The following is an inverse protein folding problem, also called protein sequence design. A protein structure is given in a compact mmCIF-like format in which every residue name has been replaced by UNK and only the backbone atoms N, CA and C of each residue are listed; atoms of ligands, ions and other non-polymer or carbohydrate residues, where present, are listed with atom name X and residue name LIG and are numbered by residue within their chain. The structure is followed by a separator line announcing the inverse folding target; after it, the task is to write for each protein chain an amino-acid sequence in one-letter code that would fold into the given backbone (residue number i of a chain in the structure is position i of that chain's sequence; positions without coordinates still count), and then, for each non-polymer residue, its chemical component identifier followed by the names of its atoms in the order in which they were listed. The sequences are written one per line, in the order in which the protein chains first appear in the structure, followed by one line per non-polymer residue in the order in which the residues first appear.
data_IF_949320009553
#
_entry.id   IF_949320009553
#
_cell.length_a   1.000
_cell.length_b   1.000
_cell.length_c   1.000
_cell.angle_alpha   90.00
_cell.angle_beta   90.00
_cell.angle_gamma   90.00
#
_symmetry.space_group_name_H-M   'P 1'
#
loop_
_entity.id
_entity.type
_entity.pdbx_description
1 polymer ?
#
# COMPACT_ATOMS: atom_id res chain seq x y z
N UNK A 1 29.10 -40.47 -2.62
CA UNK A 1 27.63 -39.76 -3.38
C UNK A 1 27.40 -39.56 -2.14
N UNK A 2 26.79 -38.62 -2.24
CA UNK A 2 25.23 -38.15 -0.77
C UNK A 2 24.24 -39.38 -1.56
N UNK A 3 23.38 -39.74 -0.67
CA UNK A 3 22.59 -40.65 -0.99
C UNK A 3 21.18 -40.23 -1.37
N UNK A 4 21.02 -40.31 -2.34
CA UNK A 4 19.68 -39.33 -3.40
C UNK A 4 18.00 -39.63 -2.74
N UNK A 5 18.05 -40.26 -1.64
CA UNK A 5 16.77 -40.33 -0.93
C UNK A 5 16.76 -39.30 0.47
N UNK A 6 18.19 -39.28 0.83
CA UNK A 6 18.25 -38.12 2.09
C UNK A 6 18.46 -36.43 2.19
N UNK A 7 18.74 -36.19 0.79
CA UNK A 7 18.57 -35.12 -0.24
C UNK A 7 16.95 -34.35 -0.05
N UNK A 8 16.13 -35.31 -0.46
CA UNK A 8 14.77 -35.20 -1.23
C UNK A 8 14.14 -34.79 0.32
N UNK A 9 14.23 -35.44 1.36
CA UNK A 9 13.46 -35.29 2.40
C UNK A 9 14.05 -34.01 3.13
N UNK A 10 15.51 -33.54 3.09
CA UNK A 10 15.60 -32.30 3.64
C UNK A 10 15.52 -31.13 2.86
N UNK A 11 15.16 -31.00 1.90
CA UNK A 11 14.74 -30.06 0.81
C UNK A 11 13.26 -29.39 1.25
N UNK A 12 12.25 -30.21 1.59
CA UNK A 12 10.79 -29.22 1.85
C UNK A 12 11.16 -28.65 3.77
N UNK A 13 12.00 -29.44 4.45
CA UNK A 13 12.58 -28.75 5.62
C UNK A 13 13.21 -26.91 5.66
N UNK A 14 13.94 -27.20 4.57
CA UNK A 14 14.80 -26.42 4.02
C UNK A 14 13.76 -24.82 3.59
N UNK A 15 12.92 -24.91 2.41
CA UNK A 15 11.83 -24.45 1.51
C UNK A 15 10.74 -23.75 3.30
N UNK A 16 10.30 -24.28 4.24
CA UNK A 16 9.68 -24.26 5.24
C UNK A 16 10.19 -23.08 5.93
N UNK A 17 11.09 -23.87 6.31
CA UNK A 17 11.96 -22.47 7.43
C UNK A 17 12.33 -21.15 6.52
N UNK A 18 12.91 -21.16 5.27
CA UNK A 18 12.90 -19.64 4.58
C UNK A 18 11.33 -18.87 4.37
N UNK A 19 10.81 -19.72 4.24
CA UNK A 19 8.99 -19.02 3.89
C UNK A 19 8.68 -18.83 5.73
N UNK A 20 8.51 -19.83 6.54
CA UNK A 20 8.21 -19.52 7.59
C UNK A 20 9.06 -18.09 8.81
N UNK A 21 10.48 -17.98 8.60
CA UNK A 21 11.34 -16.66 9.08
C UNK A 21 10.76 -15.67 8.43
N UNK A 22 10.51 -15.25 7.73
CA UNK A 22 9.45 -13.86 7.62
C UNK A 22 7.94 -13.73 7.34
N UNK A 23 7.15 -15.34 7.22
CA UNK A 23 5.75 -14.91 6.89
C UNK A 23 5.18 -14.89 8.32
N UNK A 24 5.79 -15.53 9.70
CA UNK A 24 5.50 -16.08 10.98
C UNK A 24 5.60 -14.17 11.87
N UNK A 25 6.71 -13.75 11.64
CA UNK A 25 6.71 -12.28 12.23
C UNK A 25 5.71 -11.36 11.24
N UNK A 26 5.82 -11.32 10.84
CA UNK A 26 4.77 -10.38 9.59
C UNK A 26 3.42 -10.70 9.99
N UNK A 27 2.75 -11.61 9.76
CA UNK A 27 1.60 -12.44 10.28
C UNK A 27 1.10 -11.52 11.41
N UNK A 28 2.38 -12.00 12.68
CA UNK A 28 1.59 -11.42 13.98
C UNK A 28 1.61 -10.01 14.23
N UNK A 29 3.00 -9.22 13.66
CA UNK A 29 2.71 -7.61 13.62
C UNK A 29 1.87 -7.35 13.07
N UNK A 30 1.05 -8.21 11.65
CA UNK A 30 -0.16 -7.80 10.92
C UNK A 30 -1.54 -7.55 12.34
N UNK A 31 -1.51 -8.58 12.91
CA UNK A 31 -2.52 -9.03 13.94
C UNK A 31 -2.40 -8.14 14.89
N UNK A 32 -1.14 -7.66 15.27
CA UNK A 32 -0.73 -6.71 16.56
C UNK A 32 -1.68 -5.52 15.93
N UNK A 33 -1.28 -5.12 15.05
CA UNK A 33 -1.85 -3.84 14.50
C UNK A 33 -3.10 -3.82 14.27
N UNK A 34 -3.58 -5.01 13.35
CA UNK A 34 -5.21 -4.81 13.55
C UNK A 34 -5.63 -4.71 14.97
N UNK A 35 -5.72 -5.38 16.33
CA UNK A 35 -6.22 -5.26 16.97
C UNK A 35 -5.47 -4.08 18.39
N UNK A 36 -4.65 -3.22 17.62
CA UNK A 36 -4.19 -2.12 18.47
C UNK A 36 -4.89 -0.71 17.76
N UNK A 37 -5.72 -0.98 16.73
CA UNK A 37 -6.59 0.35 16.18
C UNK A 37 -7.90 0.44 16.90
N UNK A 38 -7.48 1.80 17.49
CA UNK A 38 -8.28 2.42 18.23
C UNK A 38 -9.28 3.15 16.99
N UNK A 39 -10.74 2.91 17.55
CA UNK A 39 -11.70 3.58 16.34
C UNK A 39 -11.46 4.86 16.89
N UNK A 40 -11.43 5.75 16.33
CA UNK A 40 -11.61 7.26 16.14
C UNK A 40 -12.44 7.57 16.93
N UNK A 41 -12.52 8.19 18.07
CA UNK A 41 -13.90 8.76 17.97
C UNK A 41 -14.50 9.81 17.50
N UNK A 42 -15.64 10.06 16.90
CA UNK A 42 -16.40 10.91 15.98
C UNK A 42 -16.47 11.87 17.14
N UNK A 43 -15.85 13.36 16.84
CA UNK A 43 -15.95 14.54 17.52
C UNK A 43 -16.97 15.45 17.21
N UNK A 44 -17.92 15.29 15.67
CA UNK A 44 -18.90 16.03 15.35
C UNK A 44 -20.33 14.34 14.70
N UNK A 45 -21.15 15.31 15.36
CA UNK A 45 -22.54 14.56 15.11
C UNK A 45 -23.23 14.54 13.99
N UNK A 46 -22.78 15.63 13.09
CA UNK A 46 -23.28 16.07 11.83
C UNK A 46 -23.89 15.33 10.63
N UNK A 47 -24.96 15.72 10.04
CA UNK A 47 -25.72 14.84 8.89
C UNK A 47 -24.30 14.46 7.85
N UNK A 48 -23.64 16.07 7.33
CA UNK A 48 -22.39 15.68 6.74
C UNK A 48 -21.13 14.64 6.96
N UNK A 49 -21.21 15.02 8.32
CA UNK A 49 -20.14 14.13 8.97
C UNK A 49 -20.36 12.71 8.63
N UNK A 50 -21.67 12.04 8.81
CA UNK A 50 -22.47 11.03 9.23
C UNK A 50 -22.35 10.71 8.05
N UNK A 51 -22.34 11.13 6.16
CA UNK A 51 -22.27 10.92 5.08
C UNK A 51 -21.11 10.83 5.04
N UNK A 52 -20.06 11.86 5.16
CA UNK A 52 -18.65 11.73 4.29
C UNK A 52 -17.93 10.00 4.58
N UNK A 53 -17.04 10.01 3.79
CA UNK A 53 -16.74 8.91 3.33
C UNK A 53 -15.41 8.67 4.12
N UNK A 54 -14.81 9.40 5.09
CA UNK A 54 -13.52 9.43 5.83
C UNK A 54 -14.12 8.84 6.99
N UNK A 55 -15.34 8.39 7.25
CA UNK A 55 -16.01 7.76 8.89
C UNK A 55 -16.87 6.76 8.40
N UNK A 56 -17.58 6.99 7.30
CA UNK A 56 -17.92 5.60 7.02
C UNK A 56 -17.28 4.76 5.99
N UNK A 57 -16.57 4.15 6.91
CA UNK A 57 -15.90 2.71 6.30
C UNK A 57 -17.09 1.66 5.66
N UNK A 58 -17.55 1.79 4.58
CA UNK A 58 -18.36 0.75 4.11
C UNK A 58 -17.79 -0.77 4.11
N UNK A 59 -17.98 -1.89 4.55
CA UNK A 59 -18.15 -2.93 4.66
C UNK A 59 -17.37 -3.45 3.61
N UNK A 60 -17.63 -3.19 2.61
CA UNK A 60 -16.96 -3.64 1.02
C UNK A 60 -16.02 -2.69 1.03
N UNK A 61 -15.40 -1.97 1.68
CA UNK A 61 -13.86 -1.08 1.57
C UNK A 61 -12.96 -1.41 2.44
N UNK A 62 -13.55 -2.27 3.76
CA UNK A 62 -13.21 -3.21 4.67
C UNK A 62 -12.71 -4.58 3.84
N UNK A 63 -13.72 -5.48 3.14
CA UNK A 63 -13.42 -6.21 2.53
C UNK A 63 -12.14 -6.27 1.52
N UNK A 64 -12.54 -5.23 0.95
CA UNK A 64 -11.43 -4.46 -0.57
C UNK A 64 -9.99 -4.80 0.31
N UNK A 65 -10.09 -3.70 1.50
CA UNK A 65 -8.77 -4.03 2.00
C UNK A 65 -7.96 -5.58 2.71
N UNK A 66 -9.02 -6.14 3.06
CA UNK A 66 -8.90 -7.78 3.29
C UNK A 66 -8.39 -8.64 1.85
N UNK A 67 -8.90 -8.01 0.64
CA UNK A 67 -8.80 -8.31 -0.57
C UNK A 67 -7.54 -7.69 -1.49
N UNK A 68 -7.00 -7.03 -0.79
CA UNK A 68 -5.70 -6.41 -1.39
C UNK A 68 -4.83 -7.86 -1.72
N UNK A 69 -4.20 -7.93 -3.30
CA UNK A 69 -3.31 -8.86 -3.31
C UNK A 69 -2.16 -9.20 -2.27
N UNK A 70 -1.52 -8.64 -1.46
CA UNK A 70 -0.64 -8.80 -0.43
C UNK A 70 -1.41 -9.93 1.06
N UNK A 71 -2.80 -9.49 1.18
CA UNK A 71 -3.07 -10.68 1.88
C UNK A 71 -3.55 -12.12 0.92
N UNK A 72 -4.10 -11.93 0.03
CA UNK A 72 -3.80 -13.24 -0.47
C UNK A 72 -2.91 -13.81 -0.63
N UNK A 73 -1.34 -13.18 -0.92
CA UNK A 73 -0.06 -13.61 -1.09
C UNK A 73 0.01 -14.82 0.49
N UNK A 74 -0.01 -13.39 1.66
CA UNK A 74 0.16 -14.67 2.43
C UNK A 74 -0.82 -15.45 2.90
N UNK A 75 -2.12 -15.57 2.51
CA UNK A 75 -2.97 -16.56 2.92
C UNK A 75 -2.80 -17.93 1.86
N UNK A 76 -2.04 -17.63 0.54
CA UNK A 76 -1.21 -18.69 -0.11
C UNK A 76 -0.41 -19.01 0.27
N UNK A 77 0.70 -18.42 1.23
CA UNK A 77 1.87 -18.65 1.59
C UNK A 77 1.56 -19.53 2.87
N UNK A 78 0.66 -19.69 3.67
CA UNK A 78 0.43 -20.56 4.78
C UNK A 78 -0.32 -21.51 3.74
N UNK A 79 -0.95 -21.62 3.02
CA UNK A 79 -1.13 -22.90 2.34
C UNK A 79 -0.70 -23.67 1.71
N UNK A 80 0.90 -23.01 1.48
CA UNK A 80 1.92 -23.80 1.14
C UNK A 80 2.82 -23.89 2.24
N UNK A 81 2.55 -23.61 3.58
CA UNK A 81 3.57 -24.25 4.81
C UNK A 81 2.47 -24.98 5.24
N UNK A 82 1.01 -24.95 5.16
CA UNK A 82 0.25 -26.65 5.67
C UNK A 82 0.82 -27.48 4.45
N UNK A 83 0.58 -27.07 3.53
CA UNK A 83 1.40 -28.36 2.27
C UNK A 83 2.55 -29.02 2.62
N UNK A 84 3.58 -28.38 3.12
CA UNK A 84 4.70 -28.64 3.08
C UNK A 84 5.39 -29.26 4.48
N UNK A 85 4.55 -29.18 5.56
CA UNK A 85 4.30 -29.87 6.69
C UNK A 85 3.46 -30.96 6.61
N UNK A 86 2.69 -31.26 5.87
CA UNK A 86 1.66 -32.23 5.24
C UNK A 86 2.78 -33.56 4.91
N UNK A 87 3.16 -32.59 3.54
CA UNK A 87 4.68 -33.27 2.93
C UNK A 87 6.10 -34.08 3.40
N UNK A 88 6.12 -33.07 4.84
CA UNK A 88 7.34 -33.59 5.75
C UNK A 88 6.78 -34.32 6.42
N UNK A 89 5.95 -35.02 6.78
CA UNK A 89 4.61 -35.46 7.70
C UNK A 89 4.80 -37.21 7.07
N UNK A 90 4.59 -36.52 5.61
CA UNK A 90 4.55 -38.05 4.82
C UNK A 90 6.23 -38.51 5.05
N UNK A 91 6.92 -37.74 4.39
CA UNK A 91 8.76 -38.53 3.99
C UNK A 91 9.32 -38.87 5.60
N UNK A 92 9.07 -37.96 6.87
CA UNK A 92 9.14 -38.74 8.25
C UNK A 92 9.16 -39.95 8.42
N UNK A 93 7.90 -40.60 7.91
CA UNK A 93 7.71 -42.41 7.98
C UNK A 93 8.87 -42.85 7.49
N UNK A 94 9.33 -42.29 6.66
CA UNK A 94 9.77 -43.78 5.46
C UNK A 94 11.69 -43.92 6.49
N UNK A 95 12.21 -42.73 7.25
CA UNK A 95 13.30 -43.09 7.85
C UNK A 95 13.22 -43.44 9.10
N UNK A 96 13.23 -44.24 9.11
CA UNK A 96 13.68 -45.52 10.05
C UNK A 96 15.09 -45.47 10.21
N UNK A 97 15.53 -45.62 11.60
CA UNK A 97 17.35 -45.54 11.46
C UNK A 97 17.68 -46.97 11.53
N UNK A 98 18.49 -47.23 10.86
CA UNK A 98 18.46 -48.94 10.64
C UNK A 98 19.15 -49.64 11.67
N UNK A 99 18.18 -50.55 12.25
CA UNK A 99 18.43 -51.05 13.12
C UNK A 99 18.15 -53.08 13.37
N UNK A 100 19.52 -53.29 12.79
CA UNK A 100 19.44 -54.89 12.40
C UNK A 100 18.56 -55.60 13.45
N UNK A 101 18.01 -55.39 14.86
CA UNK A 101 17.82 -56.40 15.71
C UNK A 101 16.55 -56.43 15.59
N UNK A 102 15.92 -54.96 15.67
CA UNK A 102 14.34 -54.81 15.06
C UNK A 102 14.12 -55.35 13.98
N UNK A 103 14.76 -55.27 12.78
CA UNK A 103 14.51 -55.60 11.06
C UNK A 103 14.38 -56.82 11.15
N UNK A 104 15.05 -58.05 11.76
CA UNK A 104 14.88 -59.23 12.33
C UNK A 104 13.41 -59.73 13.70
N UNK A 105 13.60 -58.90 14.34
CA UNK A 105 12.49 -58.96 14.98
C UNK A 105 13.26 -59.79 16.76
N UNK A 106 14.47 -59.69 16.81
CA UNK A 106 15.37 -60.14 17.68
C UNK A 106 15.81 -58.95 19.08
N UNK A 107 15.88 -59.30 19.58
CA UNK A 107 16.88 -58.62 20.84
C UNK A 107 17.77 -58.41 20.97
N UNK A 108 18.57 -57.31 21.71
CA UNK A 108 19.41 -56.93 21.26
C UNK A 108 20.73 -58.29 22.51
N UNK A 109 21.83 -58.88 22.17
CA UNK A 109 22.21 -60.13 22.83
C UNK A 109 22.11 -60.87 22.45
N UNK A 110 21.15 -61.74 21.42
CA UNK A 110 20.89 -63.05 21.03
C UNK A 110 22.03 -63.67 20.32
N UNK A 111 22.30 -65.07 20.85
CA UNK A 111 23.16 -65.89 19.97
C UNK A 111 23.16 -66.35 18.23
N UNK A 112 24.14 -66.28 17.49
CA UNK A 112 24.47 -66.33 16.11
C UNK A 112 23.22 -67.32 15.39
N UNK A 113 22.72 -68.63 16.14
CA UNK A 113 21.91 -69.48 16.19
C UNK A 113 20.59 -69.32 15.97
N UNK A 114 20.07 -68.07 17.13
CA UNK A 114 18.81 -67.51 16.68
C UNK A 114 19.17 -66.36 15.20
N UNK A 115 19.59 -65.46 15.32
CA UNK A 115 19.93 -64.48 14.59
C UNK A 115 19.89 -65.43 13.02
N UNK A 116 20.43 -66.56 12.53
CA UNK A 116 20.27 -67.43 11.35
C UNK A 116 18.55 -68.00 11.37
N UNK A 117 18.20 -68.68 12.21
CA UNK A 117 16.63 -68.93 12.61
C UNK A 117 15.83 -67.89 12.05
N UNK A 118 15.77 -66.79 13.03
CA UNK A 118 15.18 -65.67 12.11
C UNK A 118 15.25 -65.31 10.76
N UNK A 119 16.35 -64.93 10.22
CA UNK A 119 16.88 -64.70 8.87
C UNK A 119 15.59 -65.77 7.90
N UNK A 120 16.44 -67.26 8.35
CA UNK A 120 15.90 -68.37 7.85
C UNK A 120 14.05 -67.96 7.61
N UNK A 121 12.98 -67.64 8.63
CA UNK A 121 12.02 -67.53 8.79
C UNK A 121 11.55 -66.20 7.53
N UNK A 122 12.39 -64.78 7.47
CA UNK A 122 11.77 -63.89 7.33
C UNK A 122 12.04 -64.07 5.67
N UNK A 123 13.63 -64.55 5.36
CA UNK A 123 14.26 -65.19 4.02
C UNK A 123 12.84 -65.91 2.79
N UNK A 124 12.29 -66.75 3.86
CA UNK A 124 11.32 -67.51 3.17
C UNK A 124 9.75 -66.63 2.95
N UNK A 125 9.62 -65.72 3.74
CA UNK A 125 8.27 -64.82 3.42
C UNK A 125 8.32 -64.21 2.12
N UNK A 126 10.23 -63.30 2.24
CA UNK A 126 10.18 -62.33 1.67
C UNK A 126 11.33 -62.53 0.36
N UNK A 127 11.23 -63.75 0.00
CA UNK A 127 12.31 -64.56 -1.14
C UNK A 127 11.60 -63.40 -2.28
N UNK A 128 12.37 -63.31 -3.39
CA UNK A 128 12.40 -62.78 -4.60
C UNK A 128 11.03 -63.66 -5.28
N UNK A 129 11.67 -65.19 -5.36
CA UNK A 129 10.89 -66.46 -5.77
C UNK A 129 9.98 -66.95 -5.09
N UNK A 130 9.58 -66.69 -4.23
CA UNK A 130 8.05 -66.88 -3.13
C UNK A 130 7.57 -65.83 -3.33
N UNK A 131 7.82 -64.72 -2.73
CA UNK A 131 6.71 -63.74 -3.17
C UNK A 131 7.19 -62.93 -3.99
N UNK A 132 5.77 -62.42 -4.92
CA UNK A 132 5.68 -61.70 -6.83
C UNK A 132 5.52 -60.51 -6.01
N UNK A 133 5.69 -59.84 -5.02
CA UNK A 133 5.46 -58.57 -4.82
C UNK A 133 6.46 -57.57 -4.69
N UNK A 134 6.72 -57.10 -5.78
CA UNK A 134 8.23 -55.70 -6.05
C UNK A 134 8.67 -55.32 -4.57
N UNK A 135 7.71 -54.63 -3.83
CA UNK A 135 8.21 -54.07 -2.31
C UNK A 135 8.49 -55.27 -1.34
N UNK A 136 8.20 -56.62 -1.33
CA UNK A 136 8.82 -57.47 -0.62
C UNK A 136 10.42 -57.76 -1.18
N UNK A 137 10.42 -57.66 -2.22
CA UNK A 137 11.77 -58.02 -2.77
C UNK A 137 12.59 -56.35 -2.32
N UNK A 138 12.28 -55.31 -2.38
CA UNK A 138 13.52 -54.25 -2.07
C UNK A 138 13.10 -54.45 -0.30
N UNK A 139 12.30 -54.81 0.21
CA UNK A 139 12.25 -55.00 1.74
C UNK A 139 13.68 -56.26 2.17
N UNK A 140 13.39 -56.73 1.27
CA UNK A 140 14.32 -58.21 1.34
C UNK A 140 15.88 -57.81 1.25
N UNK A 141 16.12 -57.34 0.13
CA UNK A 141 17.50 -56.56 0.26
C UNK A 141 18.15 -55.66 0.36
N UNK A 142 17.10 -54.58 1.00
CA UNK A 142 17.43 -53.28 1.60
C UNK A 142 18.01 -53.65 2.59
N UNK A 143 16.96 -54.24 3.64
CA UNK A 143 16.52 -54.15 4.76
C UNK A 143 16.73 -55.55 5.77
N UNK A 144 16.16 -56.81 4.93
CA UNK A 144 16.59 -58.45 5.67
C UNK A 144 18.23 -58.59 5.52
N UNK A 145 18.63 -58.89 4.14
CA UNK A 145 19.64 -58.87 4.03
C UNK A 145 20.95 -57.92 4.18
N UNK A 146 20.74 -56.65 4.71
CA UNK A 146 21.84 -56.54 5.18
C UNK A 146 21.88 -56.60 6.78
N UNK A 147 20.55 -56.21 7.02
CA UNK A 147 20.34 -56.83 9.26
C UNK A 147 21.61 -58.50 9.51
N UNK A 148 21.11 -58.85 8.30
CA UNK A 148 21.67 -60.41 8.94
C UNK A 148 23.41 -60.48 8.58
N UNK A 149 23.77 -59.55 7.48
CA UNK A 149 25.23 -59.30 7.33
C UNK A 149 25.90 -58.55 8.35
N UNK A 150 25.10 -57.65 8.64
CA UNK A 150 25.68 -56.82 9.76
C UNK A 150 25.85 -57.01 10.85
N UNK A 151 25.10 -58.32 11.75
CA UNK A 151 25.00 -59.50 12.48
C UNK A 151 26.17 -60.25 12.23
N UNK A 152 26.33 -60.89 11.63
CA UNK A 152 27.47 -61.93 11.01
C UNK A 152 28.92 -61.41 10.74
N UNK A 153 28.92 -61.13 9.34
CA UNK A 153 30.20 -60.43 9.70
C UNK A 153 31.10 -59.77 11.01
N UNK A 154 31.93 -60.08 11.37
CA UNK A 154 32.71 -59.97 12.54
C UNK A 154 33.22 -58.12 12.73
N UNK A 155 33.67 -57.97 11.01
CA UNK A 155 34.24 -56.80 10.97
C UNK A 155 32.84 -56.10 11.09
N UNK A 156 31.25 -55.74 10.27
CA UNK A 156 30.41 -55.57 10.56
C UNK A 156 29.77 -54.99 12.08
N UNK A 157 30.06 -56.29 12.59
CA UNK A 157 29.48 -56.47 14.10
C UNK A 157 30.33 -55.09 15.26
N UNK A 158 31.22 -55.51 15.15
CA UNK A 158 32.47 -54.64 15.77
C UNK A 158 32.17 -53.18 15.39
N UNK A 159 31.63 -53.32 14.38
CA UNK A 159 31.56 -51.73 13.68
C UNK A 159 30.01 -50.78 14.05
N UNK A 160 28.96 -51.62 14.35
CA UNK A 160 28.26 -51.11 14.38
C UNK A 160 27.72 -51.35 16.19
N UNK A 161 28.81 -52.21 17.00
CA UNK A 161 29.02 -51.58 18.76
C UNK A 161 29.39 -51.01 18.54
N UNK A 162 30.60 -50.20 17.81
CA UNK A 162 31.09 -49.36 17.93
C UNK A 162 30.68 -47.87 17.78
N UNK A 163 29.81 -47.92 16.27
CA UNK A 163 30.11 -46.32 15.37
C UNK A 163 27.86 -46.62 15.42
N UNK A 164 27.14 -47.80 15.87
CA UNK A 164 25.83 -47.91 16.13
C UNK A 164 25.52 -48.13 14.07
N UNK A 165 26.55 -48.24 13.02
CA UNK A 165 25.80 -48.38 11.45
C UNK A 165 27.18 -49.33 11.54
N UNK A 166 26.61 -50.87 10.52
CA UNK A 166 27.11 -51.79 10.14
C UNK A 166 28.36 -51.12 8.92
N UNK A 167 28.47 -50.40 8.35
CA UNK A 167 29.46 -49.82 7.82
C UNK A 167 30.70 -48.84 8.68
N UNK A 168 30.33 -48.77 9.70
CA UNK A 168 31.67 -48.52 10.53
C UNK A 168 31.15 -46.36 10.69
N UNK A 169 32.50 -45.91 11.03
CA UNK A 169 32.34 -44.39 10.78
C UNK A 169 32.13 -43.52 9.91
N UNK A 170 30.71 -43.35 9.72
CA UNK A 170 30.31 -42.65 8.70
C UNK A 170 31.03 -41.56 8.60
N UNK A 171 31.88 -40.86 7.20
CA UNK A 171 31.98 -39.62 7.22
C UNK A 171 31.42 -38.57 7.34
N UNK A 172 31.33 -37.12 7.84
CA UNK A 172 30.32 -35.99 8.01
C UNK A 172 29.76 -36.17 6.44
N UNK A 173 29.11 -36.38 5.73
CA UNK A 173 28.77 -35.65 4.51
C UNK A 173 27.77 -34.58 4.31
N UNK A 174 28.09 -33.90 4.10
CA UNK A 174 27.53 -32.63 3.90
C UNK A 174 26.75 -32.58 2.78
N UNK A 175 25.56 -32.68 2.71
CA UNK A 175 24.79 -32.67 1.57
C UNK A 175 23.90 -31.19 1.27
N UNK A 176 23.90 -30.92 0.25
CA UNK A 176 23.31 -29.84 0.03
C UNK A 176 21.47 -29.96 -0.31
N UNK A 177 20.57 -29.25 1.01
CA UNK A 177 19.02 -29.68 0.27
C UNK A 177 18.49 -28.89 -0.62
N UNK A 178 19.36 -29.13 -1.61
CA UNK A 178 18.53 -28.92 -2.95
C UNK A 178 18.48 -30.06 -3.94
N UNK A 179 17.37 -30.35 -4.73
CA UNK A 179 16.70 -31.41 -4.75
C UNK A 179 17.57 -31.67 -6.42
N UNK A 180 17.73 -32.92 -6.63
CA UNK A 180 18.72 -33.37 -8.27
C UNK A 180 18.25 -32.64 -9.04
N UNK A 181 16.73 -32.79 -9.44
CA UNK A 181 16.15 -31.88 -10.52
C UNK A 181 16.73 -30.67 -10.85
N UNK A 182 17.00 -30.15 -10.09
CA UNK A 182 17.27 -28.58 -10.45
C UNK A 182 18.62 -28.15 -10.46
N UNK A 183 19.43 -29.60 -10.47
CA UNK A 183 21.17 -29.55 -10.38
C UNK A 183 21.39 -29.84 -11.80
N UNK A 184 20.40 -31.24 -11.84
CA UNK A 184 20.60 -31.63 -13.38
C UNK A 184 20.13 -30.90 -14.38
N UNK A 185 21.52 -30.73 -15.18
CA UNK A 185 21.50 -29.62 -16.53
C UNK A 185 20.70 -30.64 -17.86
N UNK A 186 20.11 -31.97 -17.52
CA UNK A 186 19.67 -32.55 -18.43
C UNK A 186 18.14 -31.60 -19.22
N UNK A 187 18.51 -31.18 -20.16
CA UNK A 187 17.33 -30.68 -21.06
C UNK A 187 16.27 -29.69 -20.04
N UNK A 188 15.21 -30.04 -19.43
CA UNK A 188 14.15 -29.46 -18.75
C UNK A 188 14.75 -28.56 -17.33
N UNK A 189 15.48 -28.60 -16.81
CA UNK A 189 15.87 -27.68 -15.54
C UNK A 189 16.75 -26.38 -16.21
N UNK A 190 17.43 -26.77 -17.84
CA UNK A 190 18.23 -25.66 -18.14
C UNK A 190 17.63 -24.55 -18.70
N UNK A 191 16.07 -25.41 -18.88
CA UNK A 191 15.53 -24.13 -19.72
C UNK A 191 15.04 -22.78 -18.13
N UNK A 192 14.24 -23.43 -17.28
CA UNK A 192 14.12 -22.83 -16.34
C UNK A 192 15.31 -22.11 -15.25
N UNK A 193 16.50 -22.31 -15.21
CA UNK A 193 17.54 -21.43 -14.77
C UNK A 193 17.91 -20.45 -15.92
N UNK A 194 17.71 -20.50 -17.28
CA UNK A 194 18.10 -19.48 -18.33
C UNK A 194 16.81 -18.74 -17.92
N UNK A 195 15.04 -18.91 -17.99
CA UNK A 195 14.41 -18.21 -18.05
C UNK A 195 14.36 -17.30 -16.30
N UNK A 196 14.62 -17.86 -15.50
CA UNK A 196 14.97 -16.99 -14.55
C UNK A 196 16.43 -16.19 -14.18
N UNK A 197 17.51 -16.05 -14.90
CA UNK A 197 18.61 -15.37 -15.26
C UNK A 197 18.03 -14.17 -16.18
N UNK A 198 16.96 -14.36 -17.25
CA UNK A 198 17.05 -13.58 -18.42
C UNK A 198 15.93 -12.49 -17.46
N UNK A 199 14.80 -13.18 -17.17
CA UNK A 199 13.93 -12.62 -16.36
C UNK A 199 14.21 -11.47 -14.67
N UNK A 200 14.81 -12.07 -14.66
CA UNK A 200 15.72 -11.76 -12.91
C UNK A 200 16.69 -10.19 -13.06
N UNK A 201 17.53 -11.03 -14.33
CA UNK A 201 18.78 -9.94 -14.72
C UNK A 201 18.30 -8.94 -15.61
N UNK A 202 17.52 -9.64 -16.64
CA UNK A 202 17.21 -8.30 -18.10
C UNK A 202 15.85 -7.64 -17.80
N UNK A 203 14.83 -8.65 -17.57
CA UNK A 203 13.70 -7.53 -17.86
C UNK A 203 13.24 -7.35 -16.54
N UNK A 204 13.78 -7.27 -15.38
CA UNK A 204 13.38 -6.91 -13.82
C UNK A 204 14.27 -5.67 -13.75
N UNK A 205 15.28 -5.14 -14.46
CA UNK A 205 15.87 -4.14 -14.00
C UNK A 205 15.32 -2.92 -15.29
N UNK A 206 15.08 -4.32 -16.18
CA UNK A 206 14.47 -3.31 -17.48
C UNK A 206 12.80 -2.84 -16.93
N UNK A 207 12.05 -3.24 -16.44
CA UNK A 207 10.96 -2.81 -16.25
C UNK A 207 10.66 -2.05 -15.25
N UNK A 208 11.91 -1.87 -14.34
CA UNK A 208 11.99 -1.29 -13.35
C UNK A 208 12.55 0.22 -13.75
N UNK A 209 13.96 0.09 -14.16
CA UNK A 209 13.82 1.31 -15.50
C UNK A 209 13.21 2.30 -15.94
N UNK A 210 12.34 1.57 -17.09
CA UNK A 210 11.28 2.14 -17.55
C UNK A 210 10.44 2.48 -16.58
N UNK A 211 9.75 2.17 -15.39
CA UNK A 211 8.49 2.70 -14.84
C UNK A 211 9.71 3.53 -13.73
N UNK A 212 10.96 3.43 -13.21
CA UNK A 212 11.75 4.83 -12.99
C UNK A 212 11.40 5.67 -13.39
N UNK A 213 12.32 6.02 -15.06
CA UNK A 213 12.69 6.92 -15.51
C UNK A 213 11.42 7.67 -16.06
N UNK A 214 9.99 6.47 -16.66
CA UNK A 214 8.42 7.20 -17.38
C UNK A 214 8.19 8.01 -16.14
N UNK A 215 8.14 7.72 -14.23
CA UNK A 215 7.50 8.32 -13.40
C UNK A 215 8.60 9.70 -12.78
N UNK A 216 9.89 9.55 -13.29
CA UNK A 216 10.79 10.04 -12.64
C UNK A 216 11.00 11.27 -13.29
N UNK A 217 10.62 11.12 -14.96
CA UNK A 217 10.38 12.26 -16.15
C UNK A 217 9.07 13.00 -15.70
N UNK A 218 8.45 12.56 -15.78
CA UNK A 218 6.77 13.26 -15.47
C UNK A 218 6.59 14.01 -14.41
N UNK A 219 7.04 13.13 -12.84
CA UNK A 219 6.35 13.93 -11.80
C UNK A 219 8.06 14.58 -11.02
N UNK A 220 7.39 15.42 -10.31
CA UNK A 220 8.49 16.59 -9.65
C UNK A 220 8.43 15.80 -7.86
N UNK A 221 9.34 16.45 -7.02
CA UNK A 221 9.21 16.06 -5.70
C UNK A 221 7.93 16.72 -5.33
N UNK A 222 7.07 15.52 -5.03
CA UNK A 222 5.45 16.03 -4.52
C UNK A 222 4.24 15.47 -5.11
N UNK A 223 4.99 14.70 -6.24
CA UNK A 223 3.95 13.86 -7.16
C UNK A 223 3.10 15.24 -8.07
N UNK A 224 3.22 15.99 -7.86
CA UNK A 224 3.05 17.21 -8.85
C UNK A 224 4.17 17.67 -10.42
N UNK A 225 3.14 17.35 -11.40
CA UNK A 225 3.57 16.79 -13.10
C UNK A 225 4.78 18.84 -12.97
N UNK A 226 5.93 18.14 -13.37
CA UNK A 226 7.02 18.83 -13.95
C UNK A 226 6.20 19.93 -14.65
N UNK A 227 5.38 19.99 -15.34
CA UNK A 227 4.89 20.78 -16.69
C UNK A 227 4.11 21.93 -15.47
N UNK A 228 3.50 21.41 -14.20
CA UNK A 228 2.76 22.16 -13.61
C UNK A 228 3.99 23.18 -13.20
N UNK A 229 4.93 22.91 -12.67
CA UNK A 229 6.05 23.56 -11.57
C UNK A 229 6.68 24.66 -12.71
N UNK A 230 7.21 24.10 -13.51
CA UNK A 230 7.36 24.94 -14.45
C UNK A 230 6.00 26.12 -15.02
N UNK A 231 4.80 25.74 -15.25
CA UNK A 231 3.88 27.02 -15.48
C UNK A 231 3.65 27.78 -13.96
N UNK A 232 3.76 27.20 -13.37
CA UNK A 232 4.10 27.79 -12.13
C UNK A 232 4.97 28.89 -11.65
N UNK A 233 6.14 28.21 -11.89
CA UNK A 233 7.65 29.15 -11.55
C UNK A 233 7.31 30.50 -12.66
N UNK A 234 7.01 30.18 -13.89
CA UNK A 234 6.44 31.28 -14.87
C UNK A 234 5.71 32.38 -14.37
N UNK A 235 4.33 32.33 -14.05
CA UNK A 235 2.99 32.72 -13.53
C UNK A 235 3.71 33.57 -12.76
N UNK A 236 4.38 33.09 -11.56
CA UNK A 236 4.09 33.81 -9.81
C UNK A 236 5.18 34.43 -10.38
N UNK A 237 5.16 35.91 -10.05
CA UNK A 237 5.55 37.56 -10.23
C UNK A 237 5.98 37.83 -8.52
N UNK A 238 6.48 38.95 -8.65
CA UNK A 238 7.24 39.19 -7.05
C UNK A 238 5.32 40.47 -6.79
N UNK A 239 4.81 40.86 -8.02
CA UNK A 239 3.78 41.31 -7.84
C UNK A 239 2.28 41.14 -7.82
N UNK A 240 2.57 39.42 -7.53
CA UNK A 240 1.44 39.07 -7.84
C UNK A 240 0.40 38.99 -6.73
N UNK A 241 -0.80 39.66 -7.10
CA UNK A 241 -1.58 40.37 -5.46
C UNK A 241 -2.49 39.26 -5.28
N UNK A 242 -2.49 38.69 -4.11
CA UNK A 242 -3.52 37.48 -3.53
C UNK A 242 -4.72 37.31 -4.31
N UNK A 243 -5.54 38.31 -4.59
CA UNK A 243 -6.77 38.26 -5.17
C UNK A 243 -6.36 37.02 -6.83
N UNK A 244 -5.29 37.37 -7.12
CA UNK A 244 -5.10 37.11 -7.89
C UNK A 244 -4.15 35.54 -8.26
N UNK A 245 -4.17 34.89 -7.38
CA UNK A 245 -3.78 33.97 -7.32
C UNK A 245 -3.88 32.29 -7.57
N UNK A 246 -5.62 32.97 -7.69
CA UNK A 246 -6.32 31.76 -7.97
C UNK A 246 -6.25 31.67 -9.48
N UNK A 247 -5.96 32.85 -10.48
CA UNK A 247 -5.58 32.19 -11.60
C UNK A 247 -4.86 31.91 -11.75
N UNK A 248 -3.46 31.99 -11.13
CA UNK A 248 -2.21 31.66 -11.01
C UNK A 248 -2.57 29.66 -10.75
N UNK A 249 -3.35 29.21 -9.56
CA UNK A 249 -3.56 28.10 -9.52
C UNK A 249 -4.24 26.92 -9.99
N UNK A 250 -4.93 27.66 -10.84
CA UNK A 250 -5.98 26.92 -11.89
C UNK A 250 -5.47 26.46 -13.12
N UNK A 251 -4.54 26.84 -13.20
CA UNK A 251 -3.87 26.61 -14.70
C UNK A 251 -2.43 25.56 -14.29
N UNK A 252 -2.72 24.94 -13.56
CA UNK A 252 -2.48 23.43 -13.16
C UNK A 252 -2.44 22.47 -14.68
N UNK A 253 -1.72 21.67 -14.87
CA UNK A 253 -1.78 20.46 -15.93
C UNK A 253 -2.48 19.33 -15.44
N UNK A 254 -2.72 19.08 -14.16
CA UNK A 254 -3.83 17.84 -13.41
C UNK A 254 -5.29 18.45 -13.53
N UNK A 255 -5.10 19.86 -13.97
CA UNK A 255 -7.04 20.04 -13.80
C UNK A 255 -6.71 19.93 -15.53
N UNK A 256 -6.19 20.17 -16.69
CA UNK A 256 -5.96 19.57 -17.67
C UNK A 256 -6.91 18.99 -18.00
N UNK A 257 -6.49 17.69 -17.59
CA UNK A 257 -6.74 15.96 -17.44
C UNK A 257 -8.50 15.75 -17.38
N UNK A 258 -9.23 16.83 -16.49
CA UNK A 258 -10.53 16.86 -16.31
C UNK A 258 -11.38 16.87 -17.42
N UNK A 259 -12.20 15.55 -17.47
CA UNK A 259 -13.39 15.22 -18.76
C UNK A 259 -14.43 16.46 -18.85
N UNK A 260 -14.28 16.83 -19.84
CA UNK A 260 -15.16 17.97 -20.56
C UNK A 260 -16.18 17.52 -21.29
N UNK A 261 -17.26 17.29 -20.73
CA UNK A 261 -18.55 16.60 -21.52
C UNK A 261 -19.56 17.78 -21.53
N UNK A 262 -19.77 17.97 -23.10
CA UNK A 262 -21.21 18.23 -23.41
C UNK A 262 -22.34 18.87 -22.93
N UNK A 263 -22.96 17.73 -21.77
CA UNK A 263 -23.64 17.98 -21.00
C UNK A 263 -23.38 18.43 -19.61
N UNK A 264 -21.92 19.21 -19.46
CA UNK A 264 -22.16 19.90 -18.47
C UNK A 264 -21.98 21.35 -18.69
N UNK A 265 -22.07 21.91 -20.14
CA UNK A 265 -21.99 23.35 -20.44
C UNK A 265 -23.28 23.87 -19.48
N UNK A 266 -24.02 23.61 -19.66
CA UNK A 266 -25.72 24.52 -19.39
C UNK A 266 -25.40 24.49 -17.39
N UNK A 267 -24.90 23.16 -16.90
CA UNK A 267 -24.58 23.95 -15.12
C UNK A 267 -23.99 24.37 -15.29
N UNK A 268 -22.43 24.80 -15.59
CA UNK A 268 -21.26 25.33 -16.04
C UNK A 268 -21.94 26.68 -16.23
N UNK A 269 -23.05 27.15 -17.11
CA UNK A 269 -23.16 28.53 -17.22
C UNK A 269 -24.03 28.72 -16.29
N UNK A 270 -24.97 28.22 -15.47
CA UNK A 270 -25.61 28.40 -14.23
C UNK A 270 -24.70 28.69 -13.00
N UNK A 271 -23.67 27.67 -13.09
CA UNK A 271 -22.95 27.84 -11.92
C UNK A 271 -21.94 29.27 -12.29
N UNK A 272 -21.41 30.01 -13.29
CA UNK A 272 -20.68 30.79 -14.02
C UNK A 272 -21.67 31.92 -13.02
N UNK A 273 -23.52 32.17 -13.29
CA UNK A 273 -23.87 33.00 -12.72
C UNK A 273 -24.15 33.23 -11.30
N UNK A 274 -23.54 32.20 -10.45
CA UNK A 274 -24.21 32.27 -8.94
C UNK A 274 -22.47 32.36 -8.52
N UNK A 275 -21.30 32.29 -9.83
CA UNK A 275 -20.20 32.62 -8.88
C UNK A 275 -19.42 33.90 -9.88
N UNK A 276 -20.04 34.81 -10.45
CA UNK A 276 -19.82 35.57 -11.27
C UNK A 276 -19.31 37.17 -10.34
N UNK A 277 -19.85 37.30 -8.92
CA UNK A 277 -19.24 38.27 -8.02
C UNK A 277 -18.17 37.64 -7.39
N UNK A 278 -17.71 36.65 -7.17
CA UNK A 278 -16.28 36.43 -7.08
C UNK A 278 -15.02 36.23 -7.41
N UNK A 279 -15.66 36.06 -9.37
CA UNK A 279 -14.64 35.82 -9.93
C UNK A 279 -14.29 37.26 -10.03
N UNK A 280 -12.74 37.26 -10.15
CA UNK A 280 -12.21 38.71 -10.41
C UNK A 280 -11.71 39.56 -11.97
N UNK A 281 -13.16 39.74 -12.24
CA UNK A 281 -13.10 40.57 -13.77
C UNK A 281 -13.51 41.86 -13.02
N UNK A 282 -12.84 42.73 -13.81
CA UNK A 282 -13.00 43.85 -14.05
C UNK A 282 -13.90 44.49 -14.44
N UNK A 283 -14.91 44.86 -13.32
CA UNK A 283 -16.47 45.95 -13.45
C UNK A 283 -16.34 46.67 -14.52
N UNK A 284 -15.27 47.19 -15.11
CA UNK A 284 -15.16 48.23 -15.91
C UNK A 284 -14.97 47.62 -17.74
N UNK A 285 -14.76 46.65 -17.57
CA UNK A 285 -14.62 45.51 -19.58
C UNK A 285 -14.77 44.42 -18.72
N UNK A 286 -16.03 44.06 -18.05
CA UNK A 286 -16.97 42.37 -17.68
C UNK A 286 -17.35 42.13 -18.84
N UNK A 287 -17.40 42.71 -19.84
CA UNK A 287 -17.80 42.35 -21.01
C UNK A 287 -16.75 41.42 -21.83
N UNK A 288 -15.79 41.77 -21.86
CA UNK A 288 -14.24 41.64 -22.58
C UNK A 288 -13.65 40.99 -21.52
N UNK A 289 -13.28 40.79 -20.47
CA UNK A 289 -13.27 39.94 -19.29
C UNK A 289 -14.02 38.31 -19.64
N UNK A 290 -14.92 38.35 -19.35
CA UNK A 290 -16.11 37.44 -19.55
C UNK A 290 -15.97 36.31 -20.90
N UNK A 291 -15.47 37.46 -22.01
CA UNK A 291 -15.25 36.75 -23.31
C UNK A 291 -13.93 36.10 -23.15
N UNK A 292 -12.79 36.79 -22.81
CA UNK A 292 -11.54 36.40 -22.21
C UNK A 292 -11.33 34.91 -21.29
N UNK A 293 -12.29 34.57 -20.33
CA UNK A 293 -12.39 33.74 -19.73
C UNK A 293 -12.95 32.53 -20.59
N UNK A 294 -13.91 32.56 -21.04
CA UNK A 294 -14.80 31.49 -21.85
C UNK A 294 -13.60 30.79 -22.94
N UNK A 295 -12.97 31.86 -23.48
CA UNK A 295 -11.84 31.29 -23.89
C UNK A 295 -10.19 30.36 -23.70
N UNK A 296 -10.50 30.40 -22.37
CA UNK A 296 -9.54 30.22 -21.71
C UNK A 296 -9.82 27.99 -22.71
N UNK A 297 -8.68 27.79 -21.96
CA UNK A 297 -8.89 25.48 -21.71
C UNK A 297 -10.25 25.33 -21.10
N UNK A 298 -11.18 24.58 -21.74
CA UNK A 298 -12.81 24.08 -21.08
C UNK A 298 -12.14 23.82 -19.78
N UNK A 299 -11.64 22.80 -19.50
CA UNK A 299 -11.00 22.15 -18.13
C UNK A 299 -10.65 23.19 -17.41
N UNK A 300 -9.76 23.94 -17.27
CA UNK A 300 -9.29 25.04 -16.46
C UNK A 300 -10.74 26.01 -16.41
N UNK A 301 -11.18 26.50 -17.13
CA UNK A 301 -12.42 27.18 -16.79
C UNK A 301 -13.63 26.40 -15.56
N UNK A 302 -13.67 25.11 -15.91
CA UNK A 302 -14.37 24.01 -15.61
C UNK A 302 -13.70 23.97 -14.02
N UNK A 303 -12.54 24.29 -13.61
CA UNK A 303 -11.97 23.60 -12.53
C UNK A 303 -11.56 24.77 -11.73
N UNK A 304 -12.04 26.10 -12.63
CA UNK A 304 -11.79 27.51 -11.84
C UNK A 304 -13.59 27.34 -11.56
N UNK A 305 -14.36 27.53 -12.02
CA UNK A 305 -15.78 27.63 -11.25
C UNK A 305 -15.90 26.45 -10.73
N UNK A 306 -15.80 25.20 -10.32
CA UNK A 306 -15.59 23.76 -9.14
C UNK A 306 -15.42 24.43 -7.83
N UNK A 307 -14.02 25.13 -8.08
CA UNK A 307 -13.38 25.21 -6.93
C UNK A 307 -14.08 26.96 -5.84
N UNK A 308 -14.41 27.78 -6.95
CA UNK A 308 -15.00 28.67 -6.40
C UNK A 308 -16.32 28.80 -6.23
N UNK A 309 -16.83 27.51 -7.07
CA UNK A 309 -18.73 27.18 -6.09
C UNK A 309 -18.31 26.76 -4.77
N UNK A 310 -17.02 25.75 -4.66
CA UNK A 310 -16.65 25.47 -3.01
C UNK A 310 -16.34 26.25 -2.31
N UNK A 311 -15.37 27.39 -2.35
CA UNK A 311 -15.84 28.31 -1.56
C UNK A 311 -17.15 29.12 -1.25
N UNK A 312 -17.87 29.34 -1.61
CA UNK A 312 -19.32 29.82 -1.79
C UNK A 312 -20.33 28.72 -0.98
N UNK A 313 -19.95 27.70 -0.61
CA UNK A 313 -20.41 26.11 -0.14
C UNK A 313 -21.63 25.99 -1.32
N UNK A 314 -21.61 26.19 -2.45
CA UNK A 314 -22.68 25.70 -2.82
C UNK A 314 -22.46 24.58 -3.66
N UNK A 315 -21.87 23.83 -3.02
CA UNK A 315 -21.69 22.36 -3.85
C UNK A 315 -22.50 21.33 -3.99
N UNK A 316 -23.86 21.64 -3.37
CA UNK A 316 -25.35 20.82 -3.26
C UNK A 316 -26.18 20.95 -4.67
N UNK A 317 -25.72 21.94 -5.52
CA UNK A 317 -26.61 22.75 -6.93
C UNK A 317 -25.50 21.44 -7.81
N UNK A 318 -24.65 20.84 -7.75
CA UNK A 318 -23.96 20.01 -8.49
C UNK A 318 -24.74 18.40 -8.99
N UNK A 319 -24.77 18.45 -10.41
CA UNK A 319 -24.76 17.26 -10.52
C UNK A 319 -24.06 15.78 -10.48
N UNK A 320 -24.68 15.14 -10.45
CA UNK A 320 -23.91 13.72 -10.10
C UNK A 320 -22.71 13.32 -10.18
N UNK A 321 -22.53 13.94 -12.10
CA UNK A 321 -21.21 13.97 -12.87
C UNK A 321 -20.38 14.84 -12.53
N UNK A 322 -20.74 16.41 -12.65
CA UNK A 322 -20.03 17.28 -11.79
C UNK A 322 -19.63 17.31 -10.50
N UNK A 323 -20.64 16.35 -9.03
CA UNK A 323 -20.01 15.56 -7.87
C UNK A 323 -18.63 15.14 -8.12
N UNK A 324 -18.74 14.34 -9.28
CA UNK A 324 -17.14 13.10 -9.31
C UNK A 324 -16.23 14.07 -9.36
N UNK A 325 -16.68 15.00 -10.34
CA UNK A 325 -15.27 15.82 -10.94
C UNK A 325 -15.04 16.91 -10.32
N UNK A 326 -16.05 17.54 -9.09
CA UNK A 326 -15.44 18.37 -8.09
C UNK A 326 -14.65 17.46 -7.33
N UNK A 327 -15.44 16.24 -6.49
CA UNK A 327 -14.28 15.35 -5.62
C UNK A 327 -12.87 15.10 -6.58
N UNK A 328 -12.48 14.72 -7.17
CA UNK A 328 -11.19 14.91 -7.95
C UNK A 328 -10.52 15.83 -8.05
N UNK A 329 -10.75 17.00 -8.12
CA UNK A 329 -10.38 18.43 -8.51
C UNK A 329 -9.55 18.97 -6.58
N UNK A 330 -10.71 18.37 -6.33
CA UNK A 330 -10.22 18.86 -4.01
C UNK A 330 -9.44 17.85 -3.95
N UNK A 331 -9.11 16.35 -4.42
CA UNK A 331 -8.01 15.55 -4.12
C UNK A 331 -7.18 16.27 -4.27
N UNK A 332 -5.95 17.02 -5.62
CA UNK A 332 -5.02 17.58 -6.07
C UNK A 332 -4.68 18.32 -5.10
N UNK A 333 -6.10 19.15 -5.22
CA UNK A 333 -5.63 20.82 -4.37
C UNK A 333 -4.52 21.18 -3.64
N UNK A 334 -4.84 20.14 -2.20
CA UNK A 334 -3.93 20.52 -1.38
C UNK A 334 -2.14 20.31 -1.81
N UNK A 335 -1.58 19.25 -2.41
CA UNK A 335 -0.38 18.73 -3.16
C UNK A 335 -0.24 20.01 -4.32
N UNK A 336 -1.44 20.87 -4.87
CA UNK A 336 -1.02 21.48 -5.97
C UNK A 336 -0.65 22.89 -5.17
N UNK A 337 -0.76 23.43 -4.25
CA UNK A 337 -1.41 24.49 -3.39
C UNK A 337 0.34 24.59 -2.13
N UNK A 338 0.67 23.13 -1.88
CA UNK A 338 2.28 23.13 -1.33
C UNK A 338 2.94 23.08 -2.83
N UNK A 339 2.81 22.54 -3.61
CA UNK A 339 3.72 22.74 -5.07
C UNK A 339 4.25 24.27 -5.32
N UNK A 340 3.11 25.23 -5.23
CA UNK A 340 2.77 26.44 -5.85
C UNK A 340 3.49 27.60 -4.99
N UNK A 341 3.28 26.79 -3.09
CA UNK A 341 3.90 27.60 -2.57
C UNK A 341 5.53 27.62 -2.03
N UNK A 342 5.82 26.15 -2.81
CA UNK A 342 7.33 25.65 -3.08
C UNK A 342 7.89 26.73 -4.23
N UNK A 343 7.05 26.53 -5.33
CA UNK A 343 7.89 27.78 -6.02
C UNK A 343 7.75 28.79 -6.02
N UNK A 344 6.72 29.73 -5.47
CA UNK A 344 7.15 31.00 -4.68
C UNK A 344 8.12 31.16 -3.71
N UNK A 345 8.52 30.49 -2.72
CA UNK A 345 9.62 30.59 -2.17
C UNK A 345 11.19 30.00 -2.28
N UNK A 346 11.02 29.43 -4.04
CA UNK A 346 12.11 29.35 -4.63
C UNK A 346 13.28 30.59 -4.63
N UNK A 347 14.25 30.17 -3.98
CA UNK A 347 15.89 31.40 -4.75
C UNK A 347 15.18 31.92 -5.93
N UNK A 348 14.79 33.25 -6.41
CA UNK A 348 14.94 33.91 -7.72
C UNK A 348 16.42 34.93 -8.14
N UNK A 349 16.38 35.33 -6.83
CA UNK A 349 17.60 36.67 -7.18
C UNK A 349 18.91 36.34 -6.56
N UNK A 350 19.87 36.92 -7.19
CA UNK A 350 21.26 36.75 -7.18
C UNK A 350 21.44 36.44 -5.96
N UNK A 351 20.95 36.89 -4.73
CA UNK A 351 20.70 36.78 -3.17
C UNK A 351 20.10 35.48 -2.94
N UNK A 352 19.27 34.69 -3.31
CA UNK A 352 18.71 33.85 -2.99
C UNK A 352 17.43 33.58 -2.53
N UNK A 353 16.75 34.99 -2.35
CA UNK A 353 15.41 35.14 -1.64
C UNK A 353 14.47 34.86 -3.07
N UNK A 354 13.37 34.04 -2.03
CA UNK A 354 11.70 33.81 -3.26
C UNK A 354 11.21 35.47 -2.84
N UNK A 355 9.53 34.90 -2.88
CA UNK A 355 9.02 36.21 -2.97
C UNK A 355 7.83 35.84 -2.00
N UNK A 356 7.83 36.87 -0.50
CA UNK A 356 7.30 36.48 0.41
C UNK A 356 5.55 37.39 -0.24
N UNK A 357 5.60 38.22 -0.91
CA UNK A 357 3.46 38.75 -1.00
C UNK A 357 3.16 37.46 -1.74
N UNK A 358 3.34 36.74 -2.98
CA UNK A 358 2.88 35.96 -3.32
C UNK A 358 2.36 34.21 -2.30
N UNK A 359 3.66 33.97 -1.91
CA UNK A 359 3.32 33.11 -0.53
C UNK A 359 2.77 33.23 0.45
N UNK A 360 2.53 34.38 0.75
CA UNK A 360 1.16 34.67 1.51
C UNK A 360 0.22 34.67 0.71
N UNK A 361 -0.54 35.06 -0.03
CA UNK A 361 -1.54 35.06 -0.87
C UNK A 361 -2.08 33.40 -1.19
N UNK A 362 -0.60 32.66 -1.49
CA UNK A 362 -1.20 31.35 -1.96
C UNK A 362 -1.27 30.62 -0.71
N UNK A 363 -0.94 30.73 0.94
CA UNK A 363 -1.09 30.52 2.33
C UNK A 363 -2.65 31.20 3.07
N UNK A 364 -2.95 31.94 2.26
CA UNK A 364 -4.57 32.69 2.31
C UNK A 364 -5.37 31.48 1.42
N UNK A 365 -5.05 31.85 0.35
CA UNK A 365 -6.07 30.80 -0.69
C UNK A 365 -5.82 29.43 -0.36
N UNK A 366 -4.67 28.75 0.33
CA UNK A 366 -4.95 27.29 0.99
C UNK A 366 -5.64 27.77 1.80
N UNK A 367 -5.96 28.48 2.76
CA UNK A 367 -6.84 28.49 4.09
C UNK A 367 -8.47 28.57 3.91
N UNK A 368 -8.68 29.23 2.80
CA UNK A 368 -10.04 29.45 2.31
C UNK A 368 -10.15 28.34 1.37
N UNK A 369 -9.37 27.56 0.52
CA UNK A 369 -9.79 26.17 -0.03
C UNK A 369 -10.25 24.88 0.91
N UNK A 370 -9.72 25.00 2.06
CA UNK A 370 -9.55 23.93 3.38
C UNK A 370 -10.92 24.10 4.31
N UNK A 371 -11.04 25.82 4.19
CA UNK A 371 -11.98 26.02 5.25
C UNK A 371 -13.31 26.29 4.30
N UNK A 372 -13.17 26.16 3.28
CA UNK A 372 -14.08 26.43 2.17
C UNK A 372 -15.17 27.69 2.40
N UNK A 373 -14.59 28.93 2.19
CA UNK A 373 -14.74 30.39 2.66
C UNK A 373 -14.02 30.88 1.49
N UNK A 374 -14.83 32.17 0.67
CA UNK A 374 -14.52 33.18 -0.15
C UNK A 374 -13.56 33.58 -0.14
N UNK A 375 -12.38 34.29 -0.68
CA UNK A 375 -11.33 35.02 -0.54
C UNK A 375 -12.08 36.33 -0.98
N UNK A 376 -13.21 37.07 -0.96
CA UNK A 376 -13.53 37.85 -0.69
C UNK A 376 -13.96 38.44 0.99
N UNK A 377 -14.35 37.22 1.45
CA UNK A 377 -14.56 37.18 3.05
C UNK A 377 -13.23 37.57 3.67
N UNK A 378 -12.38 37.58 3.26
CA UNK A 378 -11.21 37.91 4.03
C UNK A 378 -10.54 39.69 3.19
N UNK A 379 -11.02 39.75 2.63
CA UNK A 379 -10.72 41.36 2.17
C UNK A 379 -10.84 42.35 4.03
N UNK A 380 -9.98 42.77 4.18
CA UNK A 380 -10.34 44.05 5.40
C UNK A 380 -11.41 45.07 5.09
N UNK A 381 -12.19 45.16 5.86
CA UNK A 381 -13.59 45.89 5.75
C UNK A 381 -13.44 46.67 7.71
N UNK A 382 -13.39 47.94 7.59
CA UNK A 382 -13.44 48.64 8.50
C UNK A 382 -12.41 47.81 10.09
N UNK A 383 -11.44 47.77 9.94
CA UNK A 383 -10.84 47.61 11.94
C UNK A 383 -9.98 45.68 11.86
N UNK A 384 -10.58 45.07 10.75
CA UNK A 384 -9.80 43.58 11.13
C UNK A 384 -9.05 43.04 10.27
N UNK A 385 -7.87 42.75 10.17
CA UNK A 385 -6.94 41.94 9.35
C UNK A 385 -7.66 40.78 8.75
N UNK A 386 -8.38 39.91 9.59
CA UNK A 386 -9.09 38.58 8.46
C UNK A 386 -10.31 38.60 8.03
N UNK A 387 -11.41 39.95 8.62
CA UNK A 387 -12.75 40.27 8.11
C UNK A 387 -13.73 39.18 8.40
N UNK A 388 -14.79 39.08 7.59
CA UNK A 388 -15.73 38.15 8.14
C UNK A 388 -15.54 36.63 7.83
N UNK A 389 -14.45 36.64 7.34
CA UNK A 389 -13.66 35.36 7.16
C UNK A 389 -13.41 33.99 8.37
N UNK A 390 -13.37 35.08 9.90
CA UNK A 390 -12.95 34.21 11.02
C UNK A 390 -14.37 33.65 11.15
N UNK A 391 -15.55 34.34 11.09
CA UNK A 391 -16.45 33.82 11.85
C UNK A 391 -17.46 32.41 10.75
N UNK A 392 -16.87 32.54 9.20
CA UNK A 392 -17.59 31.92 8.43
C UNK A 392 -16.61 30.12 8.62
N UNK A 393 -15.76 30.17 8.92
CA UNK A 393 -14.91 28.97 9.56
C UNK A 393 -16.02 28.21 10.53
N UNK A 394 -16.81 28.95 11.23
CA UNK A 394 -17.29 28.25 12.46
C UNK A 394 -18.53 27.13 11.39
N UNK A 395 -18.97 25.93 12.37
CA UNK A 395 -19.71 25.28 11.87
C UNK A 395 -21.31 25.84 12.05
N UNK A 396 -22.20 25.52 10.80
CA UNK A 396 -23.44 26.24 10.83
C UNK A 396 -23.25 28.13 10.86
N UNK A 397 -22.87 28.63 10.99
CA UNK A 397 -22.31 30.11 10.34
C UNK A 397 -22.85 29.84 8.50
N UNK A 398 -23.58 30.74 8.85
CA UNK A 398 -24.09 31.42 7.03
C UNK A 398 -24.15 33.11 6.90
N UNK A 399 -23.99 33.35 6.06
CA UNK A 399 -24.04 34.56 5.63
C UNK A 399 -25.48 35.66 6.63
N UNK A 400 -26.23 35.04 6.18
CA UNK A 400 -27.49 35.49 6.70
C UNK A 400 -27.63 35.65 8.36
N UNK A 401 -26.59 34.61 9.34
CA UNK A 401 -26.66 34.39 10.90
C UNK A 401 -25.53 36.21 11.11
N UNK A 402 -24.25 35.67 10.30
CA UNK A 402 -23.25 36.74 10.14
C UNK A 402 -23.89 38.23 9.98
N UNK A 403 -24.69 38.33 9.19
CA UNK A 403 -25.40 39.81 8.92
C UNK A 403 -26.15 40.00 9.87
N UNK A 404 -27.05 38.76 10.35
CA UNK A 404 -27.96 39.67 11.67
C UNK A 404 -26.54 39.86 12.81
N UNK A 405 -25.58 39.26 13.06
CA UNK A 405 -24.66 39.36 13.82
C UNK A 405 -23.32 40.95 13.87
N UNK A 406 -23.49 41.37 13.14
CA UNK A 406 -22.92 42.26 12.19
C UNK A 406 -24.02 43.99 12.06
N UNK A 407 -25.65 43.77 12.49
CA UNK A 407 -26.02 44.51 12.92
C UNK A 407 -26.36 45.01 14.96
N UNK A 408 -25.94 43.72 15.15
CA UNK A 408 -25.94 44.46 16.58
C UNK A 408 -24.66 44.08 17.08
N UNK A 409 -23.79 43.77 17.11
CA UNK A 409 -22.15 43.90 16.88
C UNK A 409 -21.36 44.08 16.13
N UNK A 410 -20.25 45.00 16.04
CA UNK A 410 -18.94 45.43 15.43
C UNK A 410 -17.94 44.30 15.54
N UNK A 411 -18.42 42.89 15.09
CA UNK A 411 -17.13 41.99 15.70
C UNK A 411 -16.85 41.36 14.30
N UNK A 412 -15.99 41.35 14.25
CA UNK A 412 -14.31 41.07 12.64
C UNK A 412 -13.50 40.30 13.10
N UNK A 413 -13.83 39.60 14.60
CA UNK A 413 -12.58 38.59 14.46
C UNK A 413 -13.36 37.43 15.99
N UNK A 414 -12.38 36.60 15.60
CA UNK A 414 -12.89 35.59 16.67
C UNK A 414 -12.59 35.74 18.54
N UNK A 415 -11.72 36.33 18.54
CA UNK A 415 -11.48 36.93 19.71
C UNK A 415 -12.31 37.68 20.04
N UNK A 416 -13.15 38.64 19.56
CA UNK A 416 -13.99 39.89 20.04
C UNK A 416 -15.35 38.59 20.18
N UNK A 417 -15.94 37.72 19.54
CA UNK A 417 -17.07 37.13 19.98
C UNK A 417 -16.70 36.56 21.54
N UNK A 418 -15.11 35.86 21.70
CA UNK A 418 -15.05 35.15 23.11
C UNK A 418 -15.62 35.91 24.20
N UNK A 419 -14.82 37.07 23.95
CA UNK A 419 -14.99 38.39 25.33
C UNK A 419 -16.89 38.93 25.42
N UNK A 420 -17.00 39.40 24.01
CA UNK A 420 -18.17 40.32 23.85
C UNK A 420 -19.23 39.05 24.14
N UNK A 421 -19.66 37.91 23.61
CA UNK A 421 -20.72 36.88 23.47
C UNK A 421 -20.93 36.39 24.84
N UNK A 422 -19.75 36.11 25.49
CA UNK A 422 -19.70 35.92 26.90
C UNK A 422 -20.36 37.12 27.73
N UNK A 423 -20.26 37.86 27.76
CA UNK A 423 -21.00 39.47 28.30
C UNK A 423 -21.93 39.23 28.02
N UNK A 424 -22.77 39.14 27.04
CA UNK A 424 -24.26 39.85 26.44
C UNK A 424 -24.79 37.97 27.19
N UNK A 425 -24.19 37.07 26.87
CA UNK A 425 -24.71 35.69 27.53
C UNK A 425 -24.79 36.08 29.19
N UNK A 426 -24.23 36.27 29.62
CA UNK A 426 -24.23 36.61 31.49
C UNK A 426 -24.91 37.91 31.48
N UNK A 427 -25.46 38.75 30.57
CA UNK A 427 -26.22 39.78 30.91
C UNK A 427 -28.04 39.11 30.85
N UNK A 428 -28.19 38.36 29.70
CA UNK A 428 -29.42 37.64 29.73
C UNK A 428 -29.59 36.52 30.88
N UNK A 429 -29.07 36.86 31.88
CA UNK A 429 -29.17 35.76 32.50
C UNK A 429 -29.16 36.28 34.10
N UNK A 430 -29.56 37.47 34.27
CA UNK A 430 -29.79 38.29 35.32
C UNK A 430 -31.20 39.29 35.62
#
# INVERSE_FOLDING_TARGET
MADTGENSALFPIFILSIIALPLVPYTILKLLRVASKKEKSIHCACSVCSRSGKYRKSIFRRISKFSTCSNFTVLLLWVIVIFLVYSIKQSSREIEAFDPFSILGLAPGVTESAIKKAYRRLSIQYHPDKNPDPAAHKYFVEYISKAYQALTDPVSRENFEKYGHPDGRQGFQMGIALPQFLLDFNGSSGGILLLWILGGFILLPMAVGVVYLSRASKYGGNNVRRETLVTYFELVKPSLAPSKVMDVFVKAAEFMDIPVRRADDEPLQELFKLVKSELNLDGKNARQEQTKFWKQHPAIVKAELLIQAHLLRKADTFSSNLQQDYKHVLQFTPRLLEGLIKMATVPRTAKGHGWLRPAIGIVELSQCIIQAVPLSARKAGSGSSDGVASLLQLPHFSDAVIAKIAKKVSIFSYSDISETFLEKLAIDNY
#
